data_IF_941104149242
#
_entry.id   IF_941104149242
#
_cell.length_a   1.000
_cell.length_b   1.000
_cell.length_c   1.000
_cell.angle_alpha   90.00
_cell.angle_beta   90.00
_cell.angle_gamma   90.00
#
_symmetry.space_group_name_H-M   'P 1'
#
loop_
_entity.id
_entity.type
_entity.pdbx_description
1 polymer ?
#
# COMPACT_ATOMS: atom_id res chain seq x y z
N UNK A 1 -19.53 -37.85 -10.80
CA UNK A 1 -18.42 -37.09 -10.01
C UNK A 1 -18.17 -36.03 -11.04
N UNK A 2 -18.28 -35.22 -11.06
CA UNK A 2 -18.77 -33.40 -11.66
C UNK A 2 -16.98 -32.96 -10.40
N UNK A 3 -15.94 -32.79 -11.74
CA UNK A 3 -14.73 -32.09 -11.34
C UNK A 3 -15.09 -30.68 -11.12
N UNK A 4 -15.66 -30.21 -10.53
CA UNK A 4 -15.47 -28.25 -10.41
C UNK A 4 -14.20 -27.94 -10.76
N UNK A 5 -13.85 -27.21 -11.60
CA UNK A 5 -12.95 -26.38 -12.07
C UNK A 5 -13.25 -24.81 -11.53
N UNK A 6 -12.10 -25.30 -10.56
CA UNK A 6 -12.13 -23.27 -10.02
C UNK A 6 -11.02 -22.32 -10.45
N UNK A 7 -11.75 -21.78 -11.23
CA UNK A 7 -10.96 -20.75 -12.12
C UNK A 7 -10.52 -19.78 -11.51
N UNK A 8 -9.38 -20.12 -10.55
CA UNK A 8 -8.71 -18.37 -10.14
C UNK A 8 -8.23 -17.49 -11.35
N UNK A 9 -9.16 -16.44 -11.75
CA UNK A 9 -9.21 -15.51 -12.12
C UNK A 9 -7.77 -14.62 -11.27
N UNK A 10 -6.36 -14.74 -11.47
CA UNK A 10 -5.70 -14.18 -10.91
C UNK A 10 -5.63 -12.55 -11.35
N UNK A 11 -5.84 -12.09 -10.41
CA UNK A 11 -5.88 -10.18 -11.40
C UNK A 11 -4.40 -9.63 -11.20
N UNK A 12 -3.65 -9.74 -12.46
CA UNK A 12 -2.70 -8.99 -12.54
C UNK A 12 -2.34 -7.72 -12.72
N UNK A 13 -2.25 -7.46 -11.38
CA UNK A 13 -2.20 -5.80 -10.74
C UNK A 13 -0.92 -5.61 -11.66
N UNK A 14 -1.05 -5.26 -13.02
CA UNK A 14 0.51 -4.54 -13.49
C UNK A 14 0.92 -3.30 -12.23
N UNK A 15 2.05 -3.62 -12.02
CA UNK A 15 2.94 -2.19 -11.08
C UNK A 15 2.80 -1.09 -12.60
N UNK A 16 2.26 -0.36 -12.72
CA UNK A 16 2.65 1.03 -13.50
C UNK A 16 3.59 1.58 -12.71
N UNK A 17 5.19 1.28 -13.05
CA UNK A 17 6.27 2.10 -12.49
C UNK A 17 6.45 3.40 -13.69
N UNK A 18 5.78 4.56 -12.37
CA UNK A 18 6.22 5.79 -13.21
C UNK A 18 7.35 6.32 -12.80
N UNK A 19 8.22 6.09 -13.80
CA UNK A 19 9.98 6.69 -13.26
C UNK A 19 9.62 8.12 -11.89
N UNK A 20 10.25 8.10 -11.26
CA UNK A 20 10.04 9.14 -10.07
C UNK A 20 8.41 8.75 -8.70
N UNK A 21 7.65 7.61 -9.30
CA UNK A 21 6.68 7.39 -8.30
C UNK A 21 6.17 6.57 -8.39
N UNK A 22 5.79 5.82 -6.96
CA UNK A 22 5.51 4.43 -6.52
C UNK A 22 4.62 4.17 -5.73
N UNK A 23 3.61 3.71 -6.17
CA UNK A 23 2.27 3.26 -5.45
C UNK A 23 2.45 2.14 -4.90
N UNK A 24 2.04 2.59 -3.50
CA UNK A 24 2.74 1.05 -2.02
C UNK A 24 1.17 0.52 -1.58
N UNK A 25 0.73 -0.44 -1.16
CA UNK A 25 -0.34 -0.70 -0.68
C UNK A 25 0.30 -1.57 0.87
N UNK A 26 -1.17 -2.13 1.48
CA UNK A 26 -1.36 -2.35 2.55
C UNK A 26 -0.40 -1.84 4.17
N UNK A 27 -0.70 -0.46 4.53
CA UNK A 27 0.01 -0.08 5.60
C UNK A 27 -0.13 -0.53 6.71
N UNK A 28 0.55 -0.66 7.55
CA UNK A 28 0.99 -0.65 8.87
C UNK A 28 0.17 0.49 9.69
N UNK A 29 -0.52 0.09 10.84
CA UNK A 29 -1.68 0.84 11.04
C UNK A 29 -1.30 1.32 12.27
N UNK A 30 -1.11 2.54 13.03
CA UNK A 30 -0.36 2.77 14.69
C UNK A 30 -1.46 3.87 14.54
N UNK A 31 -2.21 3.58 16.24
CA UNK A 31 -2.85 4.64 16.58
C UNK A 31 -1.94 5.85 17.27
N UNK A 32 -2.37 6.86 17.21
CA UNK A 32 -1.28 7.26 17.91
C UNK A 32 -2.20 8.49 19.19
N UNK A 33 -1.91 9.54 20.21
CA UNK A 33 -2.12 9.81 21.41
C UNK A 33 -3.60 10.74 20.81
N UNK A 34 -3.11 11.67 19.56
CA UNK A 34 -3.76 12.51 19.43
C UNK A 34 -4.97 12.09 18.60
N UNK A 35 -5.64 10.92 18.39
CA UNK A 35 -6.91 10.33 17.38
C UNK A 35 -6.61 10.69 16.23
N UNK A 36 -4.51 10.69 15.68
CA UNK A 36 -4.72 10.52 14.49
C UNK A 36 -3.67 8.80 14.24
N UNK A 37 -3.91 8.47 12.95
CA UNK A 37 -3.40 7.28 13.00
C UNK A 37 -1.99 7.34 11.69
N UNK A 38 -1.03 6.67 12.24
CA UNK A 38 0.16 6.52 11.46
C UNK A 38 0.42 5.64 10.74
N UNK A 39 -0.07 6.14 9.47
CA UNK A 39 0.20 4.92 7.78
C UNK A 39 1.38 4.20 7.83
N UNK A 40 2.22 3.50 7.58
CA UNK A 40 3.51 2.91 7.27
C UNK A 40 3.68 2.11 6.41
N UNK A 41 3.76 2.62 4.86
CA UNK A 41 3.69 1.89 3.63
C UNK A 41 5.25 1.28 3.44
N UNK A 42 5.97 0.44 3.80
CA UNK A 42 7.14 -0.49 3.38
C UNK A 42 6.99 -1.75 2.49
N UNK A 43 8.22 -1.20 1.72
CA UNK A 43 9.00 -2.37 0.84
C UNK A 43 10.46 -2.94 1.02
N UNK A 44 10.58 -4.03 0.48
CA UNK A 44 12.30 -4.10 0.38
C UNK A 44 13.15 -3.06 0.34
N UNK A 45 12.90 -1.79 -0.42
CA UNK A 45 13.34 -1.04 -1.03
C UNK A 45 13.13 0.57 -0.33
N UNK A 46 11.95 0.91 0.31
CA UNK A 46 11.29 2.24 0.84
C UNK A 46 10.23 2.37 1.65
N UNK A 47 10.42 3.06 2.59
CA UNK A 47 9.78 2.80 4.04
C UNK A 47 9.04 4.93 3.95
N UNK A 48 7.90 4.67 3.74
CA UNK A 48 7.01 6.05 3.91
C UNK A 48 5.92 6.14 5.02
N UNK A 49 6.35 7.29 5.68
CA UNK A 49 5.02 7.58 6.76
C UNK A 49 4.34 8.58 6.40
N UNK A 50 2.82 8.58 6.59
CA UNK A 50 2.02 9.67 6.38
C UNK A 50 0.67 9.27 7.96
N UNK A 51 0.77 10.59 8.06
CA UNK A 51 -0.27 10.46 9.21
C UNK A 51 -1.73 10.99 8.64
N UNK A 52 -2.94 10.82 8.73
CA UNK A 52 -4.39 10.58 8.94
C UNK A 52 -4.90 10.77 10.08
N UNK A 53 -6.10 11.77 10.36
CA UNK A 53 -7.26 11.71 10.76
C UNK A 53 -8.02 10.67 10.32
N UNK A 54 -8.07 9.52 10.88
CA UNK A 54 -9.01 8.38 10.29
C UNK A 54 -8.14 6.88 10.30
N UNK A 55 -8.99 6.12 9.22
CA UNK A 55 -8.00 4.97 8.48
C UNK A 55 -6.88 5.19 7.24
N UNK A 56 -5.72 4.14 7.59
CA UNK A 56 -5.35 4.25 6.35
C UNK A 56 -5.09 4.45 5.52
N UNK A 57 -4.98 4.89 4.00
CA UNK A 57 -5.85 4.77 2.61
C UNK A 57 -5.24 3.36 2.31
N UNK A 58 -5.86 2.26 1.66
CA UNK A 58 -5.55 0.91 1.35
C UNK A 58 -4.03 1.17 0.14
N UNK A 59 -4.02 2.16 -0.60
CA UNK A 59 -3.28 2.07 -1.33
C UNK A 59 -2.76 3.92 -1.22
N UNK A 60 -1.61 4.14 -1.47
CA UNK A 60 -0.80 5.42 -1.77
C UNK A 60 0.06 5.70 -2.64
N UNK A 61 0.24 6.53 -3.58
CA UNK A 61 1.33 7.03 -4.12
C UNK A 61 2.26 8.08 -3.21
N UNK A 62 3.55 7.40 -3.86
CA UNK A 62 4.69 8.64 -3.29
C UNK A 62 5.26 9.02 -4.26
N UNK A 63 6.39 10.00 -4.23
CA UNK A 63 7.19 10.29 -5.13
C UNK A 63 8.87 9.61 -4.26
N UNK A 64 9.25 8.98 -5.02
CA UNK A 64 10.35 8.37 -4.23
C UNK A 64 11.72 9.32 -3.72
N UNK A 65 11.44 10.56 -4.88
CA UNK A 65 12.45 11.56 -4.21
C UNK A 65 11.85 11.95 -2.82
N UNK A 66 10.99 12.25 -2.37
CA UNK A 66 10.64 11.96 -0.69
C UNK A 66 11.13 10.91 0.23
N UNK A 67 11.53 9.89 -0.39
CA UNK A 67 12.45 8.91 0.21
C UNK A 67 13.87 9.11 0.98
N UNK A 68 14.26 9.55 2.18
CA UNK A 68 15.19 9.83 2.87
C UNK A 68 16.09 8.44 2.71
#
# INVERSE_FOLDING_TARGET
MKKSILVISGLLISQLVMAGQITMTDPQQEKTENGKTLCTYENSQYVFTYVTKGQCPYAKTFDTQDSE
#
